data_IF_611397904475
#
_entry.id   IF_611397904475
#
_cell.length_a   1.000
_cell.length_b   1.000
_cell.length_c   1.000
_cell.angle_alpha   90.00
_cell.angle_beta   90.00
_cell.angle_gamma   90.00
#
_symmetry.space_group_name_H-M   'P 1'
#
loop_
_entity.id
_entity.type
_entity.pdbx_description
1 polymer ?
#
# COMPACT_ATOMS: atom_id res chain seq x y z
N UNK A 1 -40.53 -2.43 12.52
CA UNK A 1 -39.69 -1.63 13.29
C UNK A 1 -39.95 -0.34 13.09
N UNK A 2 -39.72 0.15 14.48
CA UNK A 2 -40.14 1.50 14.98
C UNK A 2 -38.42 2.52 15.12
N UNK A 3 -38.08 3.51 13.77
CA UNK A 3 -36.99 4.30 13.85
C UNK A 3 -37.35 5.04 14.72
N UNK A 4 -37.10 5.52 15.78
CA UNK A 4 -36.51 7.01 16.57
C UNK A 4 -35.14 7.72 16.79
N UNK A 5 -35.44 8.65 16.87
CA UNK A 5 -34.44 9.54 16.95
C UNK A 5 -32.90 9.29 17.33
N UNK A 6 -32.86 8.25 18.21
CA UNK A 6 -31.95 7.63 19.06
C UNK A 6 -30.93 6.94 18.21
N UNK A 7 -31.87 6.08 17.00
CA UNK A 7 -31.55 5.08 15.99
C UNK A 7 -30.76 6.12 14.94
N UNK A 8 -31.65 7.13 14.35
CA UNK A 8 -30.85 8.10 13.27
C UNK A 8 -29.71 8.70 13.95
N UNK A 9 -29.65 9.11 15.03
CA UNK A 9 -28.14 9.86 15.69
C UNK A 9 -27.44 8.77 15.34
N UNK A 10 -27.68 7.90 15.71
CA UNK A 10 -26.25 6.82 15.97
C UNK A 10 -26.01 6.22 14.65
N UNK A 11 -26.74 6.34 13.58
CA UNK A 11 -26.08 5.63 12.55
C UNK A 11 -25.70 7.07 11.54
N UNK A 12 -25.91 8.17 11.74
CA UNK A 12 -25.06 9.55 11.32
C UNK A 12 -23.96 9.36 11.98
N UNK A 13 -23.84 8.75 13.41
CA UNK A 13 -22.68 9.34 13.82
C UNK A 13 -21.65 8.55 13.57
N UNK A 14 -22.25 6.88 12.98
CA UNK A 14 -21.05 6.07 12.49
C UNK A 14 -20.46 6.64 11.34
N UNK A 15 -21.63 6.97 10.67
CA UNK A 15 -21.46 7.42 8.96
C UNK A 15 -20.68 8.60 8.94
N UNK A 16 -20.40 9.78 9.97
CA UNK A 16 -19.28 10.85 10.00
C UNK A 16 -18.03 9.91 10.62
N UNK A 17 -17.96 8.93 11.14
CA UNK A 17 -16.73 8.77 11.93
C UNK A 17 -16.25 8.04 10.75
N UNK A 18 -16.80 7.16 9.84
CA UNK A 18 -16.06 6.06 9.15
C UNK A 18 -15.86 7.10 7.80
N UNK A 19 -16.84 8.47 7.31
CA UNK A 19 -15.95 9.12 6.23
C UNK A 19 -14.91 9.94 6.64
N UNK A 20 -14.91 10.50 8.25
CA UNK A 20 -13.66 10.83 8.87
C UNK A 20 -12.24 10.29 8.91
N UNK A 21 -12.52 8.86 8.82
CA UNK A 21 -11.51 7.65 8.88
C UNK A 21 -10.72 8.19 7.41
N UNK A 22 -11.57 8.02 6.12
CA UNK A 22 -10.74 8.13 4.81
C UNK A 22 -10.80 9.54 5.09
N UNK A 23 -10.54 10.32 5.58
CA UNK A 23 -10.66 12.21 5.24
C UNK A 23 -9.09 12.33 6.19
N UNK A 24 -9.11 11.73 7.03
CA UNK A 24 -7.51 11.82 8.00
C UNK A 24 -6.65 10.92 7.45
N UNK A 25 -6.71 10.52 6.54
CA UNK A 25 -5.54 9.72 5.80
C UNK A 25 -5.41 10.51 4.64
N UNK A 26 -6.08 11.21 3.60
CA UNK A 26 -5.76 12.18 2.53
C UNK A 26 -6.37 13.46 2.55
N UNK A 27 -5.26 14.47 2.30
CA UNK A 27 -5.81 15.79 2.34
C UNK A 27 -5.64 16.42 1.09
N UNK A 28 -6.87 16.28 0.20
CA UNK A 28 -6.50 17.17 -1.30
C UNK A 28 -7.67 18.28 -1.60
N UNK A 29 -6.18 18.58 -2.14
CA UNK A 29 -6.90 20.20 -2.86
C UNK A 29 -7.58 20.00 -4.36
N UNK A 30 -8.93 20.23 -4.08
CA UNK A 30 -9.77 20.17 -5.27
C UNK A 30 -9.13 21.06 -6.70
N UNK A 31 -9.24 21.78 -6.66
CA UNK A 31 -8.58 22.58 -7.74
C UNK A 31 -7.45 22.28 -8.37
N UNK A 32 -6.08 21.82 -7.61
CA UNK A 32 -4.86 21.46 -7.74
C UNK A 32 -4.58 20.01 -8.45
N UNK A 33 -5.44 19.36 -7.12
CA UNK A 33 -5.04 17.86 -7.35
C UNK A 33 -4.07 18.18 -6.50
N UNK A 34 -3.55 18.57 -5.73
CA UNK A 34 -2.32 18.52 -4.87
C UNK A 34 -2.91 17.90 -3.80
N UNK A 35 -2.04 16.58 -3.21
CA UNK A 35 -2.83 15.54 -2.09
C UNK A 35 -1.86 15.51 -1.16
N UNK A 36 -2.00 15.19 0.01
CA UNK A 36 -0.84 14.81 1.22
C UNK A 36 -1.77 13.21 1.68
N UNK A 37 -0.66 12.62 2.26
CA UNK A 37 -1.48 11.30 2.91
C UNK A 37 -0.50 11.33 3.87
N UNK A 38 -1.48 11.03 4.97
CA UNK A 38 -0.60 10.83 6.25
C UNK A 38 -0.92 9.19 6.41
N UNK A 39 0.73 8.33 5.90
CA UNK A 39 1.12 7.58 5.90
C UNK A 39 1.08 6.76 7.44
N UNK A 40 1.06 7.35 8.56
CA UNK A 40 1.20 7.00 9.99
C UNK A 40 -0.13 6.28 10.00
N UNK A 41 -1.46 6.90 8.98
CA UNK A 41 -2.62 6.68 9.87
C UNK A 41 -3.39 5.08 8.37
N UNK A 42 -2.30 5.12 7.63
CA UNK A 42 -2.19 3.89 6.58
C UNK A 42 -2.86 2.85 7.20
N UNK A 43 -3.79 1.86 6.96
CA UNK A 43 -4.03 0.73 7.52
C UNK A 43 -4.02 -0.25 6.59
N UNK A 44 -2.48 -1.51 6.20
CA UNK A 44 -2.65 -2.40 5.48
C UNK A 44 -3.17 -3.45 5.31
N UNK A 45 -3.41 -3.45 3.97
CA UNK A 45 -4.42 -5.31 4.12
C UNK A 45 -3.67 -6.04 4.02
N UNK A 46 -4.05 -7.20 4.28
CA UNK A 46 -3.31 -8.87 3.58
C UNK A 46 -3.33 -8.73 2.29
N UNK A 47 -2.14 -8.93 2.05
CA UNK A 47 -2.19 -8.99 0.21
C UNK A 47 -1.69 -10.49 -0.18
N UNK A 48 -2.95 -11.14 -0.73
CA UNK A 48 -2.65 -12.65 -1.88
C UNK A 48 -1.46 -12.50 -3.02
N UNK A 49 -0.82 -13.36 -2.47
CA UNK A 49 0.58 -13.30 -3.60
C UNK A 49 0.73 -14.67 -4.43
N UNK A 50 -0.49 -15.36 -3.89
CA UNK A 50 -1.12 -16.63 -4.67
C UNK A 50 -0.36 -17.70 -3.71
N UNK A 51 -0.06 -17.81 -2.90
CA UNK A 51 0.67 -19.43 -2.09
C UNK A 51 0.39 -18.44 -0.75
N UNK A 52 -0.05 -20.05 0.09
CA UNK A 52 -0.75 -19.98 1.21
C UNK A 52 0.46 -19.89 2.65
N UNK A 53 -0.01 -18.75 3.31
CA UNK A 53 1.50 -18.33 4.43
C UNK A 53 2.25 -17.72 4.18
N UNK A 54 2.09 -16.64 3.21
CA UNK A 54 3.01 -15.73 2.81
C UNK A 54 2.24 -14.76 3.71
N UNK A 55 3.18 -13.97 4.17
CA UNK A 55 3.12 -12.73 5.38
C UNK A 55 3.20 -11.23 4.69
N UNK A 56 2.20 -10.68 4.01
CA UNK A 56 2.53 -9.52 3.17
C UNK A 56 1.10 -8.70 3.46
N UNK A 57 1.44 -7.28 3.11
CA UNK A 57 0.41 -6.67 3.37
C UNK A 57 0.41 -5.09 2.49
N UNK A 58 -0.25 -4.96 2.08
CA UNK A 58 -0.69 -3.80 1.21
C UNK A 58 -1.79 -2.73 1.63
N UNK A 59 -1.41 -1.74 0.73
CA UNK A 59 -2.57 -0.60 1.09
C UNK A 59 -2.11 0.43 -0.16
N UNK A 60 -2.76 0.53 -1.05
CA UNK A 60 -2.40 1.41 -2.53
C UNK A 60 -3.26 3.15 -1.82
N UNK A 61 -2.36 3.82 -1.62
CA UNK A 61 -2.58 5.03 -1.29
C UNK A 61 -2.93 6.67 -2.32
N UNK A 62 -2.30 6.23 -3.56
CA UNK A 62 -3.00 6.85 -4.84
C UNK A 62 -3.10 5.60 -6.16
N UNK A 63 -4.10 5.88 -6.09
CA UNK A 63 -4.99 4.96 -7.49
C UNK A 63 -4.95 5.37 -8.42
N UNK A 64 -5.25 4.94 -9.50
CA UNK A 64 -5.78 5.09 -11.07
C UNK A 64 -7.07 6.27 -11.42
N UNK A 65 -7.63 5.71 -10.25
CA UNK A 65 -8.69 6.98 -10.33
C UNK A 65 -8.12 7.73 -9.97
N UNK A 66 -7.14 8.58 -9.17
CA UNK A 66 -6.56 9.51 -9.05
C UNK A 66 -5.74 10.76 -9.58
N UNK A 67 -4.73 9.84 -10.21
CA UNK A 67 -3.93 10.22 -11.09
C UNK A 67 -4.12 8.96 -12.33
N UNK A 68 -3.49 9.32 -13.18
CA UNK A 68 -4.03 8.42 -14.71
C UNK A 68 -2.35 7.94 -14.73
N UNK A 69 -1.16 8.98 -14.28
CA UNK A 69 0.17 8.37 -14.50
C UNK A 69 0.88 7.97 -13.52
N UNK A 70 0.29 7.74 -12.11
CA UNK A 70 1.08 7.54 -11.31
C UNK A 70 0.13 6.66 -9.98
N UNK A 71 0.58 6.09 -9.62
CA UNK A 71 0.00 5.37 -8.41
C UNK A 71 1.36 5.01 -7.14
N UNK A 72 0.29 5.10 -5.73
CA UNK A 72 1.41 4.82 -4.47
C UNK A 72 0.74 3.87 -4.04
N UNK A 73 1.58 3.06 -3.34
CA UNK A 73 1.34 2.39 -2.20
C UNK A 73 2.13 1.80 -1.07
N UNK A 74 1.16 1.42 0.30
CA UNK A 74 2.74 0.65 1.10
C UNK A 74 2.47 -0.63 1.34
N UNK A 75 3.61 -1.10 1.37
CA UNK A 75 3.64 -2.21 1.76
C UNK A 75 4.67 -3.07 2.77
N UNK A 76 4.25 -4.08 3.23
CA UNK A 76 4.88 -4.52 3.98
C UNK A 76 5.14 -6.28 3.96
N UNK A 77 6.67 -6.92 3.90
CA UNK A 77 6.97 -8.07 3.67
C UNK A 77 7.40 -8.74 5.06
N UNK A 78 6.85 -9.49 5.62
CA UNK A 78 7.53 -10.16 6.56
C UNK A 78 8.29 -11.22 6.52
N UNK A 79 9.30 -12.27 7.16
CA UNK A 79 9.98 -13.05 7.08
C UNK A 79 9.36 -14.15 5.22
N UNK A 80 9.97 -13.57 4.19
CA UNK A 80 8.43 -14.37 3.47
C UNK A 80 9.07 -13.77 1.88
N UNK A 81 9.20 -14.99 1.18
CA UNK A 81 9.75 -14.56 -0.17
C UNK A 81 8.54 -15.03 -1.27
N UNK A 82 8.22 -14.23 -2.20
CA UNK A 82 7.28 -14.58 -3.46
C UNK A 82 8.08 -13.89 -4.31
N UNK A 83 7.30 -14.69 -5.85
CA UNK A 83 7.64 -14.37 -7.38
C UNK A 83 6.45 -13.41 -7.24
N UNK A 84 6.83 -12.56 -8.14
CA UNK A 84 6.28 -11.46 -8.76
C UNK A 84 6.36 -10.76 -10.14
N UNK A 85 5.46 -10.46 -11.25
CA UNK A 85 5.79 -9.86 -12.20
C UNK A 85 5.22 -9.03 -12.78
N UNK A 86 5.82 -7.81 -12.69
CA UNK A 86 5.80 -6.57 -13.58
C UNK A 86 5.06 -6.25 -14.45
N UNK A 87 3.94 -5.25 -14.58
CA UNK A 87 3.33 -5.26 -15.77
C UNK A 87 3.77 -3.29 -16.22
N UNK A 88 4.22 -2.60 -15.04
CA UNK A 88 4.54 -1.10 -15.07
C UNK A 88 6.08 -1.01 -14.37
N UNK A 89 6.56 -0.19 -14.43
CA UNK A 89 7.79 0.75 -13.96
C UNK A 89 7.18 1.01 -12.75
N UNK A 90 8.24 0.24 -11.48
CA UNK A 90 7.74 0.46 -10.17
C UNK A 90 9.28 1.01 -9.51
N UNK A 91 9.67 2.18 -8.49
CA UNK A 91 10.44 2.44 -7.22
C UNK A 91 9.62 2.04 -6.21
N UNK A 92 10.67 1.12 -5.06
CA UNK A 92 10.50 1.10 -3.98
C UNK A 92 11.55 2.02 -3.40
N UNK A 93 10.95 2.62 -1.98
CA UNK A 93 11.78 3.28 -1.08
C UNK A 93 11.41 2.35 -0.22
N UNK A 94 12.90 1.93 0.69
CA UNK A 94 12.69 1.17 1.96
C UNK A 94 12.55 1.98 2.72
N UNK A 95 11.32 1.78 3.48
CA UNK A 95 11.49 2.80 5.17
C UNK A 95 11.98 2.05 6.14
N UNK A 96 11.62 0.51 6.38
CA UNK A 96 12.45 -0.05 7.48
C UNK A 96 12.75 -1.45 6.56
N UNK A 97 13.39 -1.82 7.81
CA UNK A 97 14.86 -3.09 7.33
C UNK A 97 15.40 -3.81 6.23
N UNK A 98 14.82 -4.60 5.90
CA UNK A 98 16.23 -5.16 3.82
C UNK A 98 15.27 -5.98 3.40
N UNK A 99 15.37 -5.54 2.04
CA UNK A 99 14.65 -5.98 1.01
C UNK A 99 15.38 -6.41 -0.39
N UNK A 100 15.51 -7.43 -0.47
CA UNK A 100 16.10 -8.33 -1.85
C UNK A 100 15.19 -8.66 -3.07
N UNK A 101 15.78 -7.95 -4.12
CA UNK A 101 15.07 -8.85 -5.18
C UNK A 101 15.95 -9.34 -5.92
N UNK A 102 15.33 -10.71 -6.25
CA UNK A 102 16.13 -11.63 -6.78
C UNK A 102 16.11 -11.34 -8.17
N UNK A 103 16.74 -11.52 -9.22
CA UNK A 103 16.31 -11.46 -10.90
C UNK A 103 17.88 -11.96 -11.45
N UNK A 104 17.49 -12.80 -12.10
CA UNK A 104 18.56 -13.60 -13.33
C UNK A 104 19.65 -14.35 -12.34
N UNK A 105 19.02 -14.38 -11.09
CA UNK A 105 20.48 -15.05 -10.61
C UNK A 105 20.82 -14.42 -9.95
N UNK A 106 20.90 -12.66 -9.51
CA UNK A 106 21.24 -11.79 -9.01
C UNK A 106 20.43 -11.10 -7.90
N UNK A 107 20.92 -11.07 -6.58
CA UNK A 107 20.45 -10.15 -5.27
C UNK A 107 21.11 -9.02 -5.13
N UNK A 108 19.74 -7.97 -5.25
CA UNK A 108 20.00 -6.68 -5.09
C UNK A 108 19.50 -6.42 -4.11
N UNK A 109 20.20 -5.94 -2.50
CA UNK A 109 19.82 -5.91 -1.48
C UNK A 109 19.70 -4.07 -1.46
N UNK A 110 18.40 -4.01 -0.88
CA UNK A 110 18.48 -2.35 -0.38
C UNK A 110 18.18 -2.38 0.79
N UNK A 111 18.80 -1.53 1.73
CA UNK A 111 18.47 -1.45 3.32
C UNK A 111 17.43 0.02 3.60
N UNK A 112 16.89 0.49 4.94
CA UNK A 112 16.11 1.17 4.50
C UNK A 112 16.72 2.55 4.39
N UNK A 113 16.00 3.56 3.33
CA UNK A 113 16.76 4.61 3.14
C UNK A 113 17.02 4.45 2.06
N UNK A 114 17.34 3.52 1.12
CA UNK A 114 17.59 3.02 -0.19
C UNK A 114 16.17 2.68 -1.29
N UNK A 115 16.35 3.11 -2.37
CA UNK A 115 15.16 3.11 -3.33
C UNK A 115 16.10 1.50 -4.42
N UNK A 116 14.99 1.24 -5.16
CA UNK A 116 15.06 -0.04 -5.73
C UNK A 116 14.24 0.66 -7.04
N UNK A 117 14.73 0.53 -8.25
CA UNK A 117 14.02 0.34 -9.87
C UNK A 117 13.84 -0.86 -10.18
N UNK A 118 12.38 -1.30 -10.92
CA UNK A 118 12.14 -2.69 -11.12
C UNK A 118 11.46 -1.97 -12.62
N UNK A 119 12.21 -2.18 -13.80
CA UNK A 119 11.83 -2.30 -14.95
C UNK A 119 10.16 -2.78 -15.32
N UNK A 120 9.16 -2.35 -16.12
CA UNK A 120 8.30 -3.10 -16.34
C UNK A 120 8.71 -4.23 -16.99
N UNK A 121 7.93 -5.62 -16.37
CA UNK A 121 8.12 -6.44 -17.96
C UNK A 121 8.84 -7.20 -16.63
N UNK A 122 9.65 -6.97 -15.62
CA UNK A 122 10.53 -7.74 -15.07
C UNK A 122 9.84 -8.93 -13.98
N UNK A 123 10.46 -10.11 -14.23
CA UNK A 123 9.94 -11.23 -13.17
C UNK A 123 11.03 -11.51 -12.16
N UNK A 124 10.33 -11.75 -10.94
CA UNK A 124 11.25 -11.51 -9.45
C UNK A 124 10.69 -11.73 -8.73
N UNK A 125 11.72 -12.07 -7.70
CA UNK A 125 11.37 -12.59 -6.09
C UNK A 125 11.44 -11.01 -5.53
N UNK A 126 10.83 -11.08 -5.17
CA UNK A 126 10.26 -10.02 -3.47
C UNK A 126 10.94 -10.73 -2.81
N UNK A 127 11.64 -10.68 -1.93
CA UNK A 127 12.78 -11.19 -0.34
C UNK A 127 12.75 -10.16 0.76
N UNK A 128 12.01 -10.49 1.77
CA UNK A 128 12.48 -10.43 3.21
C UNK A 128 12.11 -11.07 4.24
N UNK A 129 13.59 -11.52 4.64
CA UNK A 129 13.29 -12.79 5.01
C UNK A 129 13.86 -12.68 6.59
N UNK A 130 14.82 -11.38 7.14
CA UNK A 130 14.93 -10.79 8.45
C UNK A 130 13.35 -10.59 8.56
N UNK A 131 12.59 -9.58 8.52
CA UNK A 131 11.52 -8.72 8.67
C UNK A 131 10.75 -8.08 7.34
#
# INVERSE_FOLDING_TARGET
MQINEQMVRDIVAQVIAEMQKGSFVKCRDEKSGVMSIDGSKVVMEPFDTGRSGDKVWLKDVITSKENKNLAAGLMKIEQTEFPWTLNYDEVDYVIDGQLTIRINGCDIVANAGDMVLIPAGSSIVFSALDH
#
